data_IF_013498404148
#
_entry.id   IF_013498404148
#
_cell.length_a   1.000
_cell.length_b   1.000
_cell.length_c   1.000
_cell.angle_alpha   90.00
_cell.angle_beta   90.00
_cell.angle_gamma   90.00
#
_symmetry.space_group_name_H-M   'P 1'
#
loop_
_entity.id
_entity.type
_entity.pdbx_description
1 polymer ?
#
# COMPACT_ATOMS: atom_id res chain seq x y z
N UNK A 1 31.47 -51.91 -35.53
CA UNK A 1 30.34 -51.86 -34.59
C UNK A 1 30.74 -50.87 -33.89
N UNK A 2 31.37 -52.04 -33.05
CA UNK A 2 32.39 -51.25 -31.52
C UNK A 2 33.34 -49.77 -32.00
N UNK A 3 33.83 -50.27 -33.21
CA UNK A 3 34.92 -48.99 -33.79
C UNK A 3 33.69 -47.70 -33.74
N UNK A 4 32.87 -47.60 -34.43
CA UNK A 4 32.10 -46.76 -34.36
C UNK A 4 30.89 -46.00 -33.44
N UNK A 5 31.27 -47.17 -32.72
CA UNK A 5 31.04 -46.58 -30.94
C UNK A 5 31.65 -45.40 -30.56
N UNK A 6 33.44 -46.19 -30.73
CA UNK A 6 34.04 -45.39 -30.23
C UNK A 6 34.17 -43.63 -30.47
N UNK A 7 34.12 -43.53 -31.97
CA UNK A 7 34.53 -42.82 -33.05
C UNK A 7 33.46 -41.35 -32.00
N UNK A 8 32.13 -42.02 -31.77
CA UNK A 8 31.26 -40.95 -32.13
C UNK A 8 30.88 -40.94 -29.47
N UNK A 9 32.12 -41.61 -29.01
CA UNK A 9 32.24 -41.31 -28.19
C UNK A 9 30.99 -41.77 -27.27
N UNK A 10 30.31 -42.95 -27.56
CA UNK A 10 29.24 -43.53 -27.29
C UNK A 10 29.23 -45.36 -26.45
N UNK A 11 28.43 -45.70 -25.40
CA UNK A 11 28.76 -47.08 -25.00
C UNK A 11 28.03 -47.51 -26.40
N UNK A 12 28.38 -49.23 -26.42
CA UNK A 12 27.90 -50.13 -27.05
C UNK A 12 26.53 -50.20 -27.09
N UNK A 13 26.14 -50.05 -25.72
CA UNK A 13 24.19 -50.23 -24.87
C UNK A 13 23.55 -48.89 -26.14
N UNK A 14 24.28 -47.85 -25.85
CA UNK A 14 23.35 -46.20 -26.25
C UNK A 14 23.29 -46.91 -28.06
N UNK A 15 24.67 -47.19 -27.84
CA UNK A 15 24.80 -47.37 -30.23
C UNK A 15 23.78 -48.51 -30.55
N UNK A 16 23.61 -49.76 -29.59
CA UNK A 16 22.48 -50.31 -30.21
C UNK A 16 20.84 -50.15 -29.82
N UNK A 17 20.77 -49.37 -28.61
CA UNK A 17 19.44 -48.47 -28.80
C UNK A 17 19.08 -47.77 -29.63
N UNK A 18 20.11 -46.80 -30.45
CA UNK A 18 19.80 -46.27 -31.36
C UNK A 18 19.68 -47.11 -33.09
N UNK A 19 20.10 -48.03 -33.21
CA UNK A 19 20.27 -49.03 -34.09
C UNK A 19 18.75 -49.86 -34.15
N UNK A 20 18.41 -50.13 -32.94
CA UNK A 20 17.33 -50.72 -32.77
C UNK A 20 15.48 -50.08 -33.31
N UNK A 21 15.58 -48.43 -32.37
CA UNK A 21 15.12 -47.54 -33.46
C UNK A 21 14.61 -47.62 -34.37
N UNK A 22 15.69 -46.96 -35.27
CA UNK A 22 16.30 -47.01 -36.41
C UNK A 22 15.88 -47.95 -37.39
N UNK A 23 15.94 -49.25 -36.82
CA UNK A 23 15.18 -50.59 -37.22
C UNK A 23 13.85 -50.70 -36.95
N UNK A 24 13.17 -50.10 -36.38
CA UNK A 24 11.61 -49.82 -35.94
C UNK A 24 10.80 -48.91 -36.02
N UNK A 25 11.96 -47.87 -37.48
CA UNK A 25 10.96 -46.84 -37.86
C UNK A 25 10.47 -45.35 -36.77
N UNK A 26 11.03 -45.70 -35.60
CA UNK A 26 11.09 -44.87 -34.91
C UNK A 26 11.82 -43.77 -34.94
N UNK A 27 11.72 -42.24 -34.44
CA UNK A 27 12.10 -41.49 -34.73
C UNK A 27 13.75 -41.67 -33.68
N UNK A 28 14.66 -41.10 -34.05
CA UNK A 28 16.00 -40.62 -33.11
C UNK A 28 16.69 -39.55 -32.22
N UNK A 29 15.04 -39.53 -31.46
CA UNK A 29 15.40 -38.29 -30.64
C UNK A 29 15.13 -39.22 -29.42
N UNK A 30 16.20 -38.60 -28.53
CA UNK A 30 15.20 -38.75 -27.26
C UNK A 30 14.22 -38.56 -26.56
N UNK A 31 13.54 -39.90 -25.62
CA UNK A 31 12.19 -40.19 -25.51
C UNK A 31 12.11 -39.78 -24.17
N UNK A 32 11.07 -39.15 -23.61
CA UNK A 32 11.15 -38.46 -22.43
C UNK A 32 11.11 -39.75 -21.42
N UNK A 33 11.78 -39.58 -20.29
CA UNK A 33 12.15 -40.27 -19.47
C UNK A 33 11.24 -40.47 -18.51
N UNK A 34 10.05 -39.43 -18.34
CA UNK A 34 9.33 -39.54 -17.17
C UNK A 34 8.34 -41.07 -17.31
N UNK A 35 8.22 -41.02 -16.14
CA UNK A 35 7.34 -42.01 -16.04
C UNK A 35 5.98 -42.07 -16.35
N UNK A 36 5.51 -43.33 -16.64
CA UNK A 36 4.32 -43.88 -17.43
C UNK A 36 3.12 -43.47 -16.54
N UNK A 37 3.40 -43.91 -15.16
CA UNK A 37 2.37 -44.05 -13.97
C UNK A 37 3.32 -42.74 -13.39
N UNK A 38 2.50 -41.73 -12.67
CA UNK A 38 2.75 -41.07 -11.91
C UNK A 38 1.93 -40.71 -10.83
N UNK A 39 1.57 -41.77 -9.78
CA UNK A 39 1.09 -41.90 -8.21
C UNK A 39 0.40 -40.60 -7.60
N UNK A 40 1.70 -39.28 -7.74
CA UNK A 40 1.99 -38.42 -7.44
C UNK A 40 1.46 -37.05 -7.77
N UNK A 41 1.21 -37.30 -9.10
CA UNK A 41 0.96 -36.50 -10.22
C UNK A 41 -0.88 -35.78 -9.15
N UNK A 42 -0.63 -34.39 -9.44
CA UNK A 42 -2.13 -33.22 -9.02
C UNK A 42 -3.22 -34.23 -9.77
N UNK A 43 -4.41 -34.38 -9.60
CA UNK A 43 -5.44 -34.57 -10.46
C UNK A 43 -5.53 -33.63 -11.26
N UNK A 44 -6.25 -33.87 -12.31
CA UNK A 44 -6.43 -32.53 -13.46
C UNK A 44 -7.54 -31.69 -13.10
N UNK A 45 -8.33 -32.18 -12.26
CA UNK A 45 -9.89 -31.09 -11.62
C UNK A 45 -8.91 -30.14 -11.02
N UNK A 46 -8.04 -30.87 -10.05
CA UNK A 46 -7.47 -29.70 -9.47
C UNK A 46 -6.27 -28.79 -9.73
N UNK A 47 -5.69 -29.19 -10.96
CA UNK A 47 -4.93 -27.94 -11.42
C UNK A 47 -5.75 -27.35 -12.33
N UNK A 48 -7.23 -27.68 -13.04
CA UNK A 48 -8.07 -26.88 -13.76
C UNK A 48 -8.15 -25.45 -12.88
N UNK A 49 -8.88 -25.90 -11.31
CA UNK A 49 -9.05 -24.94 -10.97
C UNK A 49 -8.05 -24.11 -9.78
N UNK A 50 -6.77 -24.51 -10.38
CA UNK A 50 -5.22 -24.24 -10.30
C UNK A 50 -5.48 -22.59 -11.03
N UNK A 51 -5.45 -23.10 -12.26
CA UNK A 51 -5.51 -22.39 -13.56
C UNK A 51 -6.90 -21.19 -13.51
N UNK A 52 -7.55 -22.07 -12.91
CA UNK A 52 -9.06 -20.86 -12.96
C UNK A 52 -8.77 -19.56 -12.09
N UNK A 53 -8.57 -19.70 -11.08
CA UNK A 53 -7.97 -18.95 -9.79
C UNK A 53 -6.94 -17.88 -10.56
N UNK A 54 -5.66 -18.92 -11.55
CA UNK A 54 -4.74 -17.66 -12.06
C UNK A 54 -5.41 -16.77 -13.02
N UNK A 55 -6.12 -17.31 -14.16
CA UNK A 55 -6.54 -16.72 -14.81
C UNK A 55 -8.21 -15.77 -14.54
N UNK A 56 -8.71 -15.61 -13.64
CA UNK A 56 -9.27 -14.93 -12.88
C UNK A 56 -7.62 -13.64 -11.86
N UNK A 57 -7.04 -14.14 -11.44
CA UNK A 57 -6.24 -13.51 -10.85
C UNK A 57 -4.99 -13.62 -11.39
N UNK A 58 -4.57 -12.66 -12.74
CA UNK A 58 -3.19 -13.55 -13.06
C UNK A 58 -2.03 -12.71 -12.67
N UNK A 59 -2.07 -11.52 -11.60
CA UNK A 59 -1.17 -11.51 -10.29
C UNK A 59 -1.11 -12.31 -9.45
N UNK A 60 -1.44 -13.71 -8.91
CA UNK A 60 -1.46 -14.50 -8.14
C UNK A 60 -0.62 -15.54 -8.29
N UNK A 61 0.43 -15.60 -7.38
CA UNK A 61 1.58 -16.62 -7.38
C UNK A 61 1.03 -17.96 -6.79
N UNK A 62 1.88 -19.17 -6.51
CA UNK A 62 0.98 -20.42 -6.39
C UNK A 62 0.94 -20.13 -4.52
N UNK A 63 1.40 -19.64 -3.91
CA UNK A 63 1.28 -19.14 -2.39
C UNK A 63 -0.42 -18.73 -2.33
N UNK A 64 -0.73 -18.02 -3.25
CA UNK A 64 -1.69 -17.10 -2.52
C UNK A 64 -2.81 -17.52 -3.19
N UNK A 65 -2.50 -18.85 -4.37
CA UNK A 65 -3.64 -19.81 -5.16
C UNK A 65 -4.17 -20.62 -4.39
N UNK A 66 -2.82 -21.41 -3.42
CA UNK A 66 -3.02 -22.54 -2.54
C UNK A 66 -3.72 -21.63 -1.03
N UNK A 67 -3.58 -20.47 -0.66
CA UNK A 67 -4.65 -19.97 0.35
C UNK A 67 -5.57 -19.54 0.19
N UNK A 68 -6.49 -19.08 -1.44
CA UNK A 68 -7.48 -18.70 -1.18
C UNK A 68 -8.05 -19.96 -1.84
N UNK A 69 -7.69 -21.14 -2.68
CA UNK A 69 -8.72 -22.01 -2.29
C UNK A 69 -9.09 -22.69 -1.44
N UNK A 70 -7.90 -22.71 -0.34
CA UNK A 70 -8.05 -23.26 1.22
C UNK A 70 -9.31 -22.38 1.58
N UNK A 71 -9.09 -21.30 2.35
CA UNK A 71 -9.92 -20.68 2.45
C UNK A 71 -11.58 -20.24 1.81
N UNK A 72 -11.60 -20.59 0.40
CA UNK A 72 -12.75 -20.96 -0.14
C UNK A 72 -12.90 -22.52 0.08
N UNK A 73 -12.60 -22.92 1.23
CA UNK A 73 -13.51 -24.65 1.49
C UNK A 73 -12.44 -25.99 0.59
N UNK A 74 -11.70 -25.24 -0.47
CA UNK A 74 -11.33 -26.34 -1.24
C UNK A 74 -10.39 -27.49 -0.44
N UNK A 75 -10.38 -28.56 -0.18
CA UNK A 75 -9.42 -29.59 0.30
C UNK A 75 -8.15 -30.28 -0.43
N UNK A 76 -6.89 -30.57 0.11
CA UNK A 76 -6.58 -31.41 -0.98
C UNK A 76 -5.34 -30.57 -1.57
N UNK A 77 -5.55 -29.79 -2.01
CA UNK A 77 -4.88 -28.32 -2.43
C UNK A 77 -3.27 -28.99 -2.38
N UNK A 78 -2.20 -28.87 -3.47
CA UNK A 78 -1.05 -29.46 -3.26
C UNK A 78 -0.49 -27.98 -2.50
N UNK A 79 1.20 -28.37 -2.38
CA UNK A 79 1.39 -27.77 -1.84
C UNK A 79 2.60 -26.13 -3.00
N UNK A 80 2.32 -24.68 -2.31
CA UNK A 80 2.34 -23.53 -2.92
C UNK A 80 3.55 -23.89 -4.19
N UNK A 81 5.06 -24.56 -3.52
CA UNK A 81 6.16 -25.03 -4.61
C UNK A 81 4.83 -25.73 -5.93
N UNK A 82 4.43 -26.95 -5.65
CA UNK A 82 3.80 -28.12 -6.55
C UNK A 82 2.37 -26.64 -7.74
N UNK A 83 1.69 -25.91 -6.61
CA UNK A 83 0.82 -24.90 -7.34
C UNK A 83 1.84 -24.10 -8.32
N UNK A 84 3.16 -23.57 -7.90
CA UNK A 84 3.83 -22.93 -8.81
C UNK A 84 4.58 -23.54 -10.02
N UNK A 85 4.92 -24.79 -9.87
CA UNK A 85 5.17 -25.59 -10.90
C UNK A 85 4.16 -25.99 -11.73
N UNK A 86 2.91 -25.85 -11.45
CA UNK A 86 1.52 -26.04 -12.22
C UNK A 86 1.81 -25.09 -13.32
N UNK A 87 1.76 -24.21 -12.65
CA UNK A 87 1.68 -22.55 -13.45
C UNK A 87 2.53 -22.39 -14.43
N UNK A 88 3.87 -23.14 -13.95
CA UNK A 88 5.17 -22.79 -14.77
C UNK A 88 5.29 -24.13 -16.00
N UNK A 89 4.36 -24.99 -15.79
CA UNK A 89 4.25 -25.92 -16.64
C UNK A 89 3.20 -25.42 -17.71
N UNK A 90 2.23 -24.80 -17.47
CA UNK A 90 1.25 -24.19 -18.25
C UNK A 90 1.40 -22.65 -18.82
N UNK A 91 2.39 -22.50 -18.55
CA UNK A 91 3.00 -21.04 -19.60
C UNK A 91 2.71 -19.74 -18.51
N UNK A 92 2.42 -20.17 -17.38
CA UNK A 92 1.18 -18.90 -16.58
C UNK A 92 2.72 -18.14 -16.08
N UNK A 93 4.08 -18.61 -15.70
CA UNK A 93 5.12 -18.08 -15.27
C UNK A 93 6.50 -17.72 -16.46
N UNK A 94 6.69 -16.35 -16.51
CA UNK A 94 8.08 -16.22 -17.41
C UNK A 94 9.35 -16.41 -16.52
N UNK A 95 9.98 -17.14 -16.81
CA UNK A 95 11.61 -17.04 -16.19
C UNK A 95 12.27 -15.34 -15.92
N UNK A 96 12.24 -14.48 -16.49
CA UNK A 96 11.91 -13.36 -16.16
C UNK A 96 11.90 -12.20 -15.15
N UNK A 97 10.00 -12.44 -14.46
CA UNK A 97 9.45 -12.14 -13.68
C UNK A 97 9.93 -13.03 -12.05
N UNK A 98 10.78 -14.14 -12.42
CA UNK A 98 11.22 -14.62 -11.11
C UNK A 98 12.38 -14.09 -10.35
N UNK A 99 13.16 -13.47 -11.44
CA UNK A 99 14.67 -13.07 -10.69
C UNK A 99 14.10 -11.33 -10.07
N UNK A 100 13.25 -10.75 -9.83
CA UNK A 100 13.08 -9.38 -8.81
C UNK A 100 12.30 -9.12 -7.72
N UNK A 101 12.60 -9.97 -6.73
CA UNK A 101 12.16 -9.89 -5.30
C UNK A 101 13.15 -10.02 -4.86
N UNK A 102 14.02 -8.79 -3.71
CA UNK A 102 14.71 -8.20 -2.56
C UNK A 102 13.80 -8.05 -1.44
N UNK A 103 14.52 -8.87 -0.24
CA UNK A 103 14.04 -8.76 0.48
C UNK A 103 13.97 -7.29 1.24
N UNK A 104 13.13 -6.40 2.21
CA UNK A 104 14.06 -5.39 2.32
C UNK A 104 12.90 -5.20 3.91
N UNK A 105 13.69 -4.13 4.63
CA UNK A 105 12.81 -4.33 6.29
C UNK A 105 11.64 -3.85 6.06
N UNK A 106 10.90 -4.28 7.11
CA UNK A 106 9.40 -3.95 7.32
C UNK A 106 9.17 -2.87 8.48
N UNK A 107 8.31 -2.03 8.22
CA UNK A 107 7.74 -1.29 9.44
C UNK A 107 6.48 -1.34 9.39
N UNK A 108 6.24 -1.77 10.93
CA UNK A 108 4.13 -1.97 10.90
C UNK A 108 4.04 -1.60 12.25
N UNK A 109 3.12 -1.13 12.43
CA UNK A 109 1.92 -0.38 13.66
C UNK A 109 1.65 -1.75 13.84
N UNK A 110 1.32 -2.03 15.45
CA UNK A 110 0.65 -3.11 16.22
C UNK A 110 -0.54 -2.83 15.75
N UNK A 111 -1.13 -1.93 15.77
CA UNK A 111 -2.41 -1.92 16.02
C UNK A 111 -3.50 -1.53 14.80
N UNK A 112 -4.84 -1.87 14.57
CA UNK A 112 -5.36 -1.10 13.39
C UNK A 112 -5.97 0.27 13.59
N UNK A 113 -5.60 0.92 12.78
CA UNK A 113 -6.33 2.32 12.98
C UNK A 113 -5.35 3.21 13.83
N UNK A 114 -3.94 2.66 14.21
CA UNK A 114 -3.09 3.46 14.74
C UNK A 114 -2.37 4.40 13.89
N UNK A 115 -2.10 4.34 12.44
CA UNK A 115 -1.45 5.04 11.50
C UNK A 115 -2.50 4.64 10.00
N UNK A 116 -2.98 5.62 9.77
CA UNK A 116 -3.21 5.21 7.86
C UNK A 116 -2.29 6.15 7.10
N UNK A 117 -1.86 5.60 6.30
CA UNK A 117 -1.36 5.90 5.23
C UNK A 117 -2.24 6.25 4.23
N UNK A 118 -2.04 7.57 3.33
CA UNK A 118 -3.01 8.29 2.20
C UNK A 118 -1.92 8.61 1.11
N UNK A 119 -2.41 8.62 0.05
CA UNK A 119 -1.34 8.99 -1.03
C UNK A 119 -2.38 8.98 -2.12
N UNK A 120 -2.08 9.97 -3.50
CA UNK A 120 -1.98 10.07 -4.80
C UNK A 120 -1.15 9.01 -5.30
N UNK A 121 -1.61 7.95 -5.89
CA UNK A 121 -1.15 7.06 -7.28
C UNK A 121 -0.37 7.46 -8.23
N UNK A 122 -0.58 9.06 -8.43
CA UNK A 122 -0.28 9.81 -9.69
C UNK A 122 -1.59 9.79 -10.24
N UNK A 123 -1.58 9.94 -11.74
CA UNK A 123 -2.48 9.85 -12.38
C UNK A 123 -2.15 8.99 -13.95
N UNK A 124 -3.63 8.55 -14.48
CA UNK A 124 -3.76 8.15 -15.39
C UNK A 124 -4.97 8.31 -16.78
N UNK A 125 -4.44 8.15 -18.07
CA UNK A 125 -5.25 8.40 -18.95
C UNK A 125 -6.42 7.70 -18.89
N UNK A 126 -7.91 8.29 -19.22
CA UNK A 126 -8.90 7.13 -19.33
C UNK A 126 -9.45 7.26 -20.93
N UNK A 127 -10.20 6.39 -21.10
CA UNK A 127 -10.80 6.03 -22.79
C UNK A 127 -11.40 7.60 -23.12
N UNK A 128 -12.32 8.18 -22.14
CA UNK A 128 -12.60 9.52 -22.95
C UNK A 128 -11.65 10.94 -22.91
N UNK A 129 -10.07 10.51 -22.52
CA UNK A 129 -9.07 11.58 -22.47
C UNK A 129 -8.98 12.03 -21.23
N UNK A 130 -10.28 11.85 -20.44
CA UNK A 130 -9.92 13.11 -19.09
C UNK A 130 -8.77 11.86 -18.26
N UNK A 131 -8.12 12.53 -17.31
CA UNK A 131 -7.47 12.21 -16.06
C UNK A 131 -7.88 11.68 -14.94
N UNK A 132 -7.63 10.85 -14.55
CA UNK A 132 -8.03 10.10 -12.89
C UNK A 132 -6.76 10.32 -12.01
N UNK A 133 -7.10 10.51 -10.80
CA UNK A 133 -6.17 10.48 -10.18
C UNK A 133 -6.69 10.26 -9.12
N UNK A 134 -6.66 8.91 -8.53
CA UNK A 134 -6.80 7.67 -7.31
C UNK A 134 -6.40 8.39 -5.85
N UNK A 135 -7.38 8.78 -4.98
CA UNK A 135 -6.54 8.93 -3.67
C UNK A 135 -7.01 7.82 -2.75
N UNK A 136 -5.75 7.37 -2.07
CA UNK A 136 -5.96 6.18 -1.52
C UNK A 136 -5.49 6.52 -0.23
N UNK A 137 -6.49 5.44 0.90
CA UNK A 137 -6.03 5.16 2.16
C UNK A 137 -6.34 3.97 2.40
N UNK A 138 -4.98 3.49 3.33
CA UNK A 138 -4.81 1.97 3.60
C UNK A 138 -4.33 2.32 5.26
N UNK A 139 -4.91 1.35 5.65
CA UNK A 139 -4.08 0.40 7.02
C UNK A 139 -2.83 0.01 7.38
N UNK A 140 -2.07 0.75 8.15
CA UNK A 140 -0.79 0.19 7.87
C UNK A 140 -0.75 -1.10 8.38
N UNK A 141 -1.46 -1.44 9.59
CA UNK A 141 -1.51 -2.58 10.45
C UNK A 141 -1.98 -3.71 9.58
N UNK A 142 -3.15 -3.75 8.78
CA UNK A 142 -4.32 -4.81 8.42
C UNK A 142 -3.90 -4.70 7.15
N UNK A 143 -3.38 -3.71 6.78
CA UNK A 143 -2.77 -3.49 5.09
C UNK A 143 -4.57 -3.44 4.54
N UNK A 144 -5.82 -3.49 5.19
CA UNK A 144 -6.93 -2.88 4.68
C UNK A 144 -7.16 -2.04 3.88
N UNK A 145 -7.43 -1.83 2.80
CA UNK A 145 -7.48 -0.45 1.97
C UNK A 145 -9.12 0.06 2.50
N UNK A 146 -9.05 1.11 3.17
CA UNK A 146 -9.96 2.20 3.43
C UNK A 146 -10.55 2.80 2.76
N UNK A 147 -10.27 3.24 1.46
CA UNK A 147 -10.95 3.71 0.67
C UNK A 147 -10.37 4.16 -0.56
N UNK A 148 -10.57 4.28 -1.68
CA UNK A 148 -10.24 4.30 -3.38
C UNK A 148 -11.06 5.32 -3.48
N UNK A 149 -10.67 6.56 -4.05
CA UNK A 149 -11.25 7.68 -4.88
C UNK A 149 -11.19 8.37 -6.15
N UNK A 150 -11.39 7.92 -7.02
CA UNK A 150 -10.88 8.04 -8.50
C UNK A 150 -11.57 9.69 -8.20
N UNK A 151 -10.90 10.67 -8.59
CA UNK A 151 -10.98 11.94 -8.61
C UNK A 151 -10.53 12.61 -10.31
N UNK A 152 -10.98 13.49 -10.80
CA UNK A 152 -10.64 14.40 -11.91
C UNK A 152 -9.57 15.49 -11.25
N UNK A 153 -9.09 15.53 -10.90
CA UNK A 153 -8.45 16.14 -10.08
C UNK A 153 -7.32 16.16 -8.56
N UNK A 154 -6.21 16.06 -8.43
CA UNK A 154 -5.94 15.97 -6.69
C UNK A 154 -6.48 17.13 -5.65
N UNK A 155 -7.58 17.33 -5.89
CA UNK A 155 -8.31 18.73 -4.78
C UNK A 155 -9.46 17.74 -4.43
N UNK A 156 -9.90 18.54 -3.24
CA UNK A 156 -10.90 17.39 -2.23
C UNK A 156 -10.81 16.93 -1.62
N UNK A 157 -9.18 16.43 -0.79
CA UNK A 157 -8.67 15.54 0.01
C UNK A 157 -10.24 15.29 1.49
N UNK A 158 -10.47 16.55 1.92
CA UNK A 158 -11.15 16.83 2.92
C UNK A 158 -12.04 15.65 2.58
N UNK A 159 -13.18 16.31 1.98
CA UNK A 159 -14.52 15.48 1.96
C UNK A 159 -14.05 13.61 1.50
N UNK A 160 -13.53 13.77 0.87
CA UNK A 160 -12.99 12.06 0.75
C UNK A 160 -12.64 11.55 1.73
N UNK A 161 -11.51 11.91 2.78
CA UNK A 161 -11.40 11.19 4.04
C UNK A 161 -12.36 11.56 4.79
N UNK A 162 -13.33 12.86 5.08
CA UNK A 162 -14.35 12.55 5.92
C UNK A 162 -15.70 11.46 6.05
N UNK A 163 -15.64 10.85 4.44
CA UNK A 163 -16.59 9.51 4.14
C UNK A 163 -15.66 8.61 4.48
N UNK A 164 -14.19 8.24 5.16
CA UNK A 164 -13.73 7.30 5.76
C UNK A 164 -13.88 7.64 7.31
N UNK A 165 -13.76 8.69 7.70
CA UNK A 165 -13.86 8.85 8.69
C UNK A 165 -15.22 8.41 9.53
N UNK A 166 -16.58 8.61 8.42
CA UNK A 166 -17.94 8.46 8.74
C UNK A 166 -18.09 6.84 8.71
N UNK A 167 -17.45 5.98 8.02
CA UNK A 167 -17.58 4.62 7.62
C UNK A 167 -16.64 3.75 8.72
N UNK A 168 -15.65 4.16 8.89
CA UNK A 168 -14.39 2.89 9.69
C UNK A 168 -13.85 3.86 11.07
N UNK A 169 -14.25 5.07 11.17
CA UNK A 169 -14.19 5.98 12.43
C UNK A 169 -12.49 7.15 12.07
N UNK A 170 -12.09 7.21 13.26
CA UNK A 170 -11.11 8.18 13.25
C UNK A 170 -9.86 7.47 13.38
N UNK A 171 -8.49 7.36 12.68
CA UNK A 171 -7.52 6.76 13.40
C UNK A 171 -6.40 7.72 14.24
N UNK A 172 -5.57 7.02 14.96
CA UNK A 172 -4.58 7.68 15.70
C UNK A 172 -3.87 9.10 14.79
N UNK A 173 -3.53 8.61 13.81
CA UNK A 173 -2.68 9.31 12.87
C UNK A 173 -2.78 9.13 11.37
N UNK A 174 -2.64 10.16 10.22
CA UNK A 174 -2.55 10.04 8.95
C UNK A 174 -0.72 10.34 8.56
N UNK A 175 -0.83 9.46 7.78
CA UNK A 175 1.13 9.47 6.77
C UNK A 175 0.47 10.25 5.80
N UNK A 176 0.93 11.29 5.13
CA UNK A 176 1.02 11.55 3.75
C UNK A 176 1.65 11.67 3.53
N UNK A 177 2.53 12.01 1.99
CA UNK A 177 3.37 12.43 1.39
C UNK A 177 3.50 14.39 1.62
N UNK A 178 4.78 14.58 0.75
CA UNK A 178 4.88 16.07 0.51
C UNK A 178 4.37 16.80 -0.48
N UNK A 179 3.48 16.40 -0.80
CA UNK A 179 2.95 16.66 -2.14
C UNK A 179 2.39 18.37 -2.15
N UNK A 180 2.25 18.75 -2.95
CA UNK A 180 1.38 20.21 -2.54
C UNK A 180 -0.04 20.25 -2.36
N UNK A 181 -0.49 19.36 -2.35
CA UNK A 181 -1.57 18.99 -1.72
C UNK A 181 -2.12 19.02 -0.03
N UNK A 182 -0.43 18.52 0.44
CA UNK A 182 -0.57 18.38 1.74
C UNK A 182 0.42 19.28 2.67
N UNK A 183 1.37 20.14 1.71
CA UNK A 183 2.44 20.93 1.85
C UNK A 183 1.90 22.71 2.35
N UNK A 184 1.61 23.15 3.04
CA UNK A 184 1.28 25.02 3.47
C UNK A 184 2.43 25.26 2.86
N UNK A 185 1.67 26.89 2.39
CA UNK A 185 3.03 27.65 1.87
C UNK A 185 3.93 28.41 3.19
N UNK A 186 5.25 28.35 2.98
CA UNK A 186 6.21 28.37 3.25
C UNK A 186 6.33 27.88 4.35
N UNK A 187 6.29 26.40 4.20
CA UNK A 187 6.22 25.46 5.47
C UNK A 187 5.05 25.47 6.36
N UNK A 188 4.13 26.26 6.20
CA UNK A 188 3.19 26.95 7.51
C UNK A 188 1.92 25.24 7.25
N UNK A 189 1.47 25.29 8.06
CA UNK A 189 0.00 24.18 8.03
C UNK A 189 -0.77 24.25 7.16
N UNK A 190 -1.14 23.36 6.59
CA UNK A 190 -2.69 23.47 5.38
C UNK A 190 -4.19 23.28 6.18
N UNK A 191 -4.75 23.67 5.55
CA UNK A 191 -6.44 23.57 5.92
C UNK A 191 -6.62 21.91 6.70
N UNK A 192 -6.13 20.89 6.04
CA UNK A 192 -6.27 19.97 6.14
C UNK A 192 -5.45 19.10 7.15
N UNK A 193 -4.24 19.45 7.43
CA UNK A 193 -3.68 18.75 8.89
C UNK A 193 -4.59 19.69 9.69
N UNK A 194 -4.62 21.65 9.83
CA UNK A 194 -5.18 21.56 10.75
C UNK A 194 -7.01 21.04 11.23
N UNK A 195 -7.78 20.46 10.29
CA UNK A 195 -8.84 19.91 10.50
C UNK A 195 -8.55 18.26 11.05
N UNK A 196 -7.42 17.79 10.85
CA UNK A 196 -6.86 16.31 11.32
C UNK A 196 -6.66 17.20 13.16
N UNK A 197 -6.04 18.33 13.22
CA UNK A 197 -5.74 18.22 14.56
C UNK A 197 -6.71 18.52 15.61
N UNK A 198 -7.70 19.66 14.32
CA UNK A 198 -9.31 19.43 15.15
C UNK A 198 -9.97 17.96 16.06
N UNK A 199 -9.72 16.92 15.27
CA UNK A 199 -10.01 15.76 15.39
C UNK A 199 -9.26 15.10 16.34
N UNK A 200 -8.34 15.35 16.90
CA UNK A 200 -7.37 14.69 17.28
C UNK A 200 -6.86 13.85 16.69
N UNK A 201 -6.40 13.71 15.27
CA UNK A 201 -5.82 12.97 14.49
C UNK A 201 -4.25 13.47 14.02
N UNK A 202 -3.08 12.75 14.65
CA UNK A 202 -1.85 13.46 14.38
C UNK A 202 -1.39 13.40 12.93
N UNK A 203 -1.45 14.65 12.46
CA UNK A 203 -0.82 14.95 10.65
C UNK A 203 0.53 14.55 10.51
N UNK A 204 1.24 13.71 9.65
CA UNK A 204 2.79 12.52 9.69
C UNK A 204 2.79 12.85 8.28
N UNK A 205 4.10 13.55 7.93
CA UNK A 205 4.69 13.88 6.84
C UNK A 205 5.65 12.78 6.70
N UNK A 206 5.78 12.59 5.25
CA UNK A 206 6.60 11.39 5.15
C UNK A 206 8.18 12.20 5.17
N UNK A 207 9.57 11.66 5.83
CA UNK A 207 10.52 12.24 5.93
C UNK A 207 11.20 12.22 3.85
N UNK A 208 11.49 13.34 4.10
CA UNK A 208 12.48 14.01 2.34
C UNK A 208 13.57 12.20 2.57
N UNK A 209 13.31 12.14 1.49
CA UNK A 209 14.35 10.95 1.03
C UNK A 209 14.43 9.39 1.85
N UNK A 210 13.74 9.15 2.55
CA UNK A 210 13.05 8.02 3.56
C UNK A 210 12.07 6.84 2.70
N UNK A 211 12.18 6.12 1.28
CA UNK A 211 10.94 5.70 0.72
C UNK A 211 10.21 4.56 1.44
N UNK A 212 10.94 3.90 2.62
CA UNK A 212 10.64 3.05 3.47
C UNK A 212 9.66 3.75 4.17
N UNK A 213 8.70 4.49 4.20
CA UNK A 213 7.66 4.75 5.22
C UNK A 213 6.43 4.39 4.20
N UNK A 214 6.50 4.84 2.97
CA UNK A 214 5.80 4.48 2.07
C UNK A 214 5.59 3.22 1.35
N UNK A 215 6.53 2.97 1.55
CA UNK A 215 6.55 1.22 0.44
C UNK A 215 5.02 0.54 0.69
N UNK A 216 4.03 0.35 1.65
CA UNK A 216 3.17 -0.29 1.52
C UNK A 216 2.49 0.37 0.58
N UNK A 217 2.12 1.25 0.38
CA UNK A 217 1.33 2.08 -0.42
C UNK A 217 1.94 1.67 -2.02
N UNK A 218 3.29 2.29 -1.93
CA UNK A 218 3.82 1.81 -3.37
C UNK A 218 3.40 0.13 -3.75
N UNK A 219 3.61 -0.58 -2.51
CA UNK A 219 3.37 -1.88 -3.03
C UNK A 219 2.13 -1.96 -3.26
N UNK A 220 0.92 -1.31 -2.83
CA UNK A 220 -0.44 -1.40 -3.57
C UNK A 220 -1.18 -1.03 -4.40
N UNK A 221 -0.25 0.32 -4.92
CA UNK A 221 -0.14 0.69 -6.07
C UNK A 221 0.39 0.18 -7.05
N UNK A 222 1.07 -0.60 -7.04
CA UNK A 222 1.52 -1.53 -7.92
C UNK A 222 0.72 -2.57 -8.16
N UNK A 223 0.23 -3.25 -7.25
CA UNK A 223 -0.81 -4.25 -7.48
C UNK A 223 -2.11 -3.93 -7.95
N UNK A 224 -2.75 -2.58 -7.32
CA UNK A 224 -3.89 -1.87 -8.24
C UNK A 224 -3.65 -2.12 -9.71
N UNK A 225 -2.71 -1.45 -10.01
CA UNK A 225 -2.22 -1.66 -11.71
C UNK A 225 -1.97 -2.77 -12.28
N UNK A 226 -1.57 -3.56 -11.28
CA UNK A 226 -1.47 -5.24 -12.21
C UNK A 226 -2.57 -5.85 -12.09
N UNK A 227 -3.82 -5.75 -11.04
CA UNK A 227 -4.78 -6.19 -10.75
C UNK A 227 -6.51 -5.69 -11.65
N UNK A 228 -6.28 -4.56 -11.34
CA UNK A 228 -7.51 -3.48 -11.77
C UNK A 228 -7.79 -2.82 -12.78
N UNK A 229 -6.18 -2.43 -13.05
CA UNK A 229 -5.71 -1.26 -14.19
C UNK A 229 -5.06 -1.72 -15.53
N UNK A 230 -5.43 -3.16 -15.88
CA UNK A 230 -4.98 -4.21 -16.56
C UNK A 230 -5.68 -3.59 -18.03
N UNK A 231 -7.10 -2.70 -18.35
CA UNK A 231 -7.13 -2.07 -19.28
C UNK A 231 -7.50 -0.93 -18.55
N UNK A 232 -7.97 0.05 -19.66
CA UNK A 232 -7.91 1.65 -19.38
C UNK A 232 -9.43 2.11 -19.14
N UNK A 233 -9.94 2.30 -18.04
CA UNK A 233 -11.63 2.31 -18.08
C UNK A 233 -11.66 3.74 -18.85
N UNK A 234 -12.66 3.76 -19.48
CA UNK A 234 -13.34 4.36 -20.35
C UNK A 234 -13.84 5.51 -20.12
N UNK A 235 -13.96 5.96 -18.69
CA UNK A 235 -14.45 7.34 -18.02
C UNK A 235 -14.20 7.33 -16.69
N UNK A 236 -14.64 8.18 -15.68
CA UNK A 236 -14.25 8.41 -14.65
C UNK A 236 -15.74 7.68 -13.34
N UNK A 237 -16.39 7.77 -14.02
CA UNK A 237 -17.48 6.51 -13.39
C UNK A 237 -17.18 5.21 -14.04
N UNK A 238 -16.56 4.60 -15.05
CA UNK A 238 -16.43 3.16 -15.13
C UNK A 238 -15.22 2.99 -13.94
N UNK A 239 -13.98 4.30 -13.77
CA UNK A 239 -13.31 3.89 -13.16
C UNK A 239 -13.69 3.61 -11.43
N UNK A 240 -14.31 4.39 -11.17
CA UNK A 240 -15.00 3.65 -9.95
C UNK A 240 -15.44 2.50 -9.58
N UNK A 241 -15.91 2.65 -10.54
CA UNK A 241 -16.95 1.15 -10.26
C UNK A 241 -15.83 0.47 -9.98
N UNK A 242 -15.14 0.16 -11.27
CA UNK A 242 -13.66 -0.82 -11.69
C UNK A 242 -12.57 -0.78 -9.77
N UNK A 243 -12.68 0.31 -9.94
CA UNK A 243 -11.72 0.44 -8.10
C UNK A 243 -12.40 -0.22 -6.94
N UNK A 244 -13.78 0.42 -7.02
CA UNK A 244 -14.14 -0.43 -5.68
C UNK A 244 -14.90 -1.75 -6.43
N UNK A 245 -14.97 -2.33 -6.94
CA UNK A 245 -14.95 -3.81 -7.23
C UNK A 245 -13.69 -4.52 -6.90
N UNK A 246 -12.82 -3.57 -7.09
CA UNK A 246 -11.06 -4.17 -6.72
C UNK A 246 -10.83 -4.46 -5.01
N UNK A 247 -11.58 -2.81 -4.55
CA UNK A 247 -10.90 -3.00 -3.40
C UNK A 247 -11.59 -3.81 -2.34
N UNK A 248 -13.13 -4.11 -2.93
CA UNK A 248 -13.75 -5.22 -2.25
C UNK A 248 -12.82 -6.44 -2.39
N UNK A 249 -12.62 -7.15 -3.50
CA UNK A 249 -11.92 -8.26 -3.84
C UNK A 249 -10.36 -7.99 -2.95
N UNK A 250 -9.82 -7.03 -2.89
CA UNK A 250 -8.07 -6.86 -2.47
C UNK A 250 -8.44 -7.08 -0.89
N UNK A 251 -9.66 -6.54 -0.17
CA UNK A 251 -10.10 -6.74 1.40
C UNK A 251 -10.43 -7.67 1.57
N UNK A 252 -11.64 -8.34 1.05
CA UNK A 252 -12.35 -9.87 1.43
C UNK A 252 -11.34 -10.78 0.84
N UNK A 253 -10.88 -11.06 -0.39
CA UNK A 253 -10.48 -12.35 -1.21
C UNK A 253 -8.94 -12.58 -1.46
N UNK A 254 -8.45 -11.38 -1.49
CA UNK A 254 -7.06 -11.55 -1.59
C UNK A 254 -6.14 -12.05 -0.12
N UNK A 255 -5.17 -12.94 -0.83
CA UNK A 255 -4.41 -13.34 -0.03
C UNK A 255 -3.14 -12.19 0.33
N UNK A 256 -2.66 -12.02 1.73
CA UNK A 256 -1.59 -11.18 1.59
C UNK A 256 -0.43 -11.66 2.49
N UNK A 257 0.55 -11.93 2.11
CA UNK A 257 1.56 -12.77 2.67
C UNK A 257 2.57 -12.11 3.99
N UNK A 258 2.44 -10.78 3.79
CA UNK A 258 2.48 -9.89 5.63
C UNK A 258 1.24 -10.76 6.15
N UNK A 259 0.19 -10.59 6.09
CA UNK A 259 -0.87 -11.38 7.36
C UNK A 259 -0.78 -12.72 7.65
N UNK A 260 0.40 -13.42 6.71
CA UNK A 260 -0.13 -15.16 7.01
C UNK A 260 -0.75 -15.76 5.74
N UNK A 261 -1.28 -14.95 4.84
CA UNK A 261 -1.67 -15.35 3.66
C UNK A 261 -3.30 -15.12 4.32
N UNK A 262 -3.65 -14.18 5.15
CA UNK A 262 -5.30 -14.03 5.56
C UNK A 262 -5.27 -12.82 4.25
N UNK A 263 -6.80 -12.62 4.47
CA UNK A 263 -7.34 -10.92 3.67
C UNK A 263 -7.11 -10.48 4.85
N UNK A 264 -7.57 -8.94 4.41
CA UNK A 264 -7.01 -7.73 5.06
C UNK A 264 -8.66 -7.46 5.73
N UNK A 265 -9.73 -8.10 5.39
CA UNK A 265 -10.74 -8.12 6.33
C UNK A 265 -10.81 -8.92 7.50
N UNK A 266 -9.52 -9.91 7.90
CA UNK A 266 -10.45 -10.65 8.59
C UNK A 266 -9.67 -10.16 9.58
N UNK A 267 -8.61 -9.14 9.22
CA UNK A 267 -7.64 -8.34 10.80
C UNK A 267 -8.23 -7.26 11.24
N UNK A 268 -8.73 -7.09 10.13
CA UNK A 268 -9.10 -5.17 9.98
C UNK A 268 -10.51 -5.12 10.78
N UNK A 269 -10.29 -4.29 11.62
CA UNK A 269 -10.89 -3.22 12.86
C UNK A 269 -11.54 -2.30 13.10
N UNK A 270 -12.68 -1.25 12.34
CA UNK A 270 -12.86 -0.37 12.78
C UNK A 270 -12.78 0.59 13.97
N UNK A 271 -12.05 1.51 13.69
CA UNK A 271 -11.67 2.73 15.22
C UNK A 271 -12.86 2.50 16.34
N UNK A 272 -12.98 2.73 17.50
CA UNK A 272 -14.05 3.06 18.12
C UNK A 272 -13.80 4.32 18.67
N UNK A 273 -13.10 5.14 17.89
CA UNK A 273 -13.63 7.08 18.02
C UNK A 273 -14.06 6.94 16.18
N UNK A 274 -15.63 7.21 16.99
CA UNK A 274 -16.16 8.23 15.96
C UNK A 274 -16.10 8.92 15.51
N UNK A 275 -16.50 9.24 14.30
CA UNK A 275 -16.65 10.57 13.89
C UNK A 275 -18.03 11.40 14.06
N UNK A 276 -16.84 12.75 15.17
CA UNK A 276 -17.85 14.10 15.59
C UNK A 276 -17.74 15.07 14.86
N UNK A 277 -18.07 16.04 14.42
CA UNK A 277 -17.71 17.40 14.33
C UNK A 277 -16.49 18.01 15.62
N UNK A 278 -15.32 18.73 15.13
CA UNK A 278 -14.64 19.34 16.09
C UNK A 278 -15.62 20.75 17.00
N UNK A 279 -15.28 20.14 18.41
CA UNK A 279 -15.76 20.95 19.31
C UNK A 279 -14.29 21.99 19.89
N UNK A 280 -14.81 22.60 20.36
CA UNK A 280 -14.15 24.03 20.51
C UNK A 280 -13.83 23.26 21.65
N UNK A 281 -12.21 23.53 21.90
CA UNK A 281 -11.00 23.35 22.22
C UNK A 281 -10.79 24.35 23.83
N UNK A 282 -10.78 23.89 25.17
CA UNK A 282 -10.67 24.70 26.35
C UNK A 282 -9.12 24.50 26.56
N UNK A 283 -8.27 25.26 26.91
CA UNK A 283 -6.72 25.31 27.82
C UNK A 283 -6.94 25.49 28.92
N UNK A 284 -5.72 24.86 29.42
CA UNK A 284 -5.56 25.05 31.23
C UNK A 284 -6.00 26.62 31.70
N UNK A 285 -6.49 26.62 32.90
CA UNK A 285 -6.39 28.61 33.58
C UNK A 285 -4.91 28.38 33.47
N UNK A 286 -4.59 29.80 33.32
CA UNK A 286 -3.42 30.24 33.30
C UNK A 286 -2.61 30.09 32.01
N UNK A 287 -2.81 29.05 31.01
CA UNK A 287 -2.18 29.22 29.59
C UNK A 287 -1.87 30.39 28.64
N UNK A 288 -1.18 30.80 28.67
CA UNK A 288 -0.78 31.69 28.01
C UNK A 288 -0.98 31.73 26.53
N UNK A 289 -1.87 32.28 26.82
CA UNK A 289 -2.78 32.26 25.16
C UNK A 289 -1.97 33.75 24.24
N UNK A 290 -1.71 33.28 22.66
CA UNK A 290 -1.52 34.39 21.90
C UNK A 290 -2.08 34.24 20.38
N UNK A 291 -3.31 35.16 19.95
CA UNK A 291 -3.94 34.94 18.65
C UNK A 291 -3.09 35.35 17.81
N UNK A 292 -3.09 34.43 16.62
CA UNK A 292 -2.39 34.89 15.55
C UNK A 292 -2.86 35.63 14.52
N UNK A 293 -2.40 36.27 13.91
CA UNK A 293 -2.89 37.90 13.04
C UNK A 293 -3.70 37.28 11.75
N UNK A 294 -4.20 38.50 11.54
CA UNK A 294 -4.58 37.97 9.65
C UNK A 294 -3.82 37.69 8.64
N UNK A 295 -2.22 38.09 9.13
CA UNK A 295 -1.13 37.54 8.23
C UNK A 295 -0.48 36.23 8.48
N UNK A 296 -1.08 35.03 9.26
CA UNK A 296 -0.14 33.93 9.74
C UNK A 296 0.85 34.03 10.85
N UNK A 297 1.20 35.12 11.55
CA UNK A 297 2.24 35.92 12.32
C UNK A 297 1.58 35.35 13.93
N UNK A 298 2.04 35.17 14.68
CA UNK A 298 2.49 34.81 15.99
C UNK A 298 3.13 35.64 16.56
N UNK A 299 2.87 36.91 17.56
CA UNK A 299 3.61 37.50 18.34
C UNK A 299 3.57 37.66 19.78
N UNK A 300 4.61 37.87 20.28
CA UNK A 300 5.02 37.50 22.14
C UNK A 300 5.57 38.02 22.23
N UNK A 301 5.48 39.00 23.30
CA UNK A 301 6.89 40.33 24.02
C UNK A 301 7.27 40.47 22.37
N UNK A 302 8.56 40.44 22.17
CA UNK A 302 9.68 41.24 21.19
C UNK A 302 9.13 40.13 20.09
N UNK A 303 8.98 38.48 20.21
CA UNK A 303 9.20 37.80 19.25
C UNK A 303 7.75 38.00 18.32
N UNK A 304 8.16 37.90 16.72
CA UNK A 304 7.33 37.66 15.87
C UNK A 304 7.76 36.68 15.20
N UNK A 305 6.79 35.77 14.85
CA UNK A 305 7.46 34.50 13.89
C UNK A 305 6.01 34.71 12.84
N UNK A 306 6.53 33.98 11.71
CA UNK A 306 5.42 33.27 10.42
C UNK A 306 4.88 32.17 11.13
N UNK A 307 3.82 31.76 10.88
CA UNK A 307 3.71 30.47 11.61
C UNK A 307 2.76 29.58 10.33
N UNK A 308 1.49 30.15 10.05
CA UNK A 308 0.86 29.66 9.21
C UNK A 308 -0.77 30.62 8.67
N UNK A 309 -1.09 30.95 7.56
CA UNK A 309 -2.17 31.64 7.15
C UNK A 309 -3.56 31.12 7.55
N UNK A 310 -3.23 30.08 7.50
CA UNK A 310 -4.36 28.55 8.14
C UNK A 310 -4.77 28.38 9.44
N UNK A 311 -3.95 29.55 10.35
CA UNK A 311 -4.26 29.25 11.50
C UNK A 311 -4.15 31.02 12.15
N UNK A 312 -4.93 31.88 11.11
CA UNK A 312 -5.21 32.74 11.27
C UNK A 312 -6.66 33.28 12.40
N UNK A 313 -6.56 34.10 12.95
CA UNK A 313 -7.36 33.96 14.22
C UNK A 313 -7.77 33.36 15.72
N UNK A 314 -6.87 32.28 14.93
CA UNK A 314 -6.96 30.93 15.94
C UNK A 314 -5.82 31.15 17.50
N UNK A 315 -6.35 31.37 18.78
CA UNK A 315 -5.41 31.27 20.05
C UNK A 315 -4.73 30.05 19.87
N UNK A 316 -3.27 30.14 20.18
CA UNK A 316 -2.38 29.17 20.66
C UNK A 316 -2.22 29.35 21.59
N UNK A 317 -1.52 28.26 22.62
CA UNK A 317 -1.18 28.81 23.58
C UNK A 317 0.90 28.58 23.74
N UNK A 318 1.34 29.14 24.08
CA UNK A 318 2.81 29.35 23.97
C UNK A 318 3.60 29.20 25.76
N UNK A 319 4.37 28.46 25.68
CA UNK A 319 4.75 27.69 26.61
C UNK A 319 6.55 27.63 26.82
N UNK A 320 7.07 27.77 27.97
CA UNK A 320 8.38 28.03 28.20
C UNK A 320 8.96 26.56 27.69
N UNK A 321 10.10 26.41 27.02
CA UNK A 321 10.63 25.58 26.48
C UNK A 321 11.88 24.92 27.00
N UNK A 322 12.22 24.16 26.58
CA UNK A 322 14.17 23.83 27.23
C UNK A 322 15.35 25.01 26.59
N UNK A 323 15.78 25.49 27.57
CA UNK A 323 16.93 26.74 26.94
C UNK A 323 15.84 27.69 26.50
N UNK A 324 16.78 28.79 25.85
CA UNK A 324 16.21 29.78 25.02
C UNK A 324 14.75 29.58 24.29
N UNK A 325 13.90 28.44 24.35
CA UNK A 325 13.20 28.54 23.25
C UNK A 325 11.66 28.76 23.90
N UNK A 326 10.39 28.53 23.22
CA UNK A 326 8.88 28.56 23.05
C UNK A 326 8.24 27.60 22.49
N UNK A 327 7.52 26.61 23.06
CA UNK A 327 6.80 25.60 22.83
C UNK A 327 5.24 26.72 22.35
N UNK A 328 4.66 26.25 20.97
CA UNK A 328 3.91 26.95 20.28
C UNK A 328 2.99 25.73 19.99
N UNK A 329 1.81 25.76 20.75
CA UNK A 329 0.80 24.28 21.48
C UNK A 329 -0.73 25.01 20.50
N UNK A 330 -0.82 23.95 19.57
CA UNK A 330 -2.34 23.84 19.45
C UNK A 330 -3.27 22.94 19.62
N UNK A 331 -4.31 22.91 20.48
CA UNK A 331 -5.16 21.85 21.27
C UNK A 331 -3.85 21.09 21.83
N UNK A 332 -4.01 19.72 21.46
CA UNK A 332 -2.97 18.88 22.14
C UNK A 332 -1.83 18.70 21.60
N UNK A 333 -1.34 19.36 20.62
CA UNK A 333 -0.12 19.04 19.88
C UNK A 333 0.76 20.28 19.75
N UNK A 334 1.87 19.93 20.13
CA UNK A 334 3.28 21.18 19.74
C UNK A 334 3.19 21.07 18.39
N UNK A 335 2.83 22.11 18.03
CA UNK A 335 3.23 22.74 16.66
C UNK A 335 4.27 23.34 16.37
N UNK A 336 4.99 24.00 16.49
CA UNK A 336 6.39 24.36 16.41
C UNK A 336 7.23 25.12 17.85
N UNK A 337 8.54 25.00 17.85
CA UNK A 337 9.63 25.43 18.72
C UNK A 337 10.22 26.54 17.88
N UNK A 338 9.82 27.61 18.91
CA UNK A 338 10.36 29.19 18.82
C UNK A 338 11.58 29.51 19.47
N UNK A 339 12.57 29.72 18.96
CA UNK A 339 14.11 30.66 19.47
C UNK A 339 13.53 31.82 19.64
N UNK A 340 13.97 31.74 21.34
CA UNK A 340 13.83 33.22 22.15
C UNK A 340 14.47 34.38 21.90
N UNK A 341 15.81 33.66 21.05
CA UNK A 341 17.34 34.70 20.94
C UNK A 341 16.93 35.25 19.74
N UNK A 342 17.31 34.23 18.55
CA UNK A 342 17.37 34.23 16.96
C UNK A 342 15.52 34.85 16.44
N UNK A 343 14.46 34.79 17.12
CA UNK A 343 13.20 35.18 16.80
C UNK A 343 12.85 34.37 15.52
N UNK A 344 13.09 32.84 15.61
CA UNK A 344 12.64 32.28 14.42
C UNK A 344 12.11 30.72 15.00
N UNK A 345 11.54 30.60 14.06
CA UNK A 345 11.19 28.99 14.02
C UNK A 345 12.34 27.68 14.31
N UNK A 346 12.60 26.87 14.45
CA UNK A 346 13.76 25.72 14.81
C UNK A 346 13.57 24.81 14.26
N UNK A 347 11.57 24.86 14.52
CA UNK A 347 11.38 23.41 14.47
C UNK A 347 9.38 23.21 14.00
N UNK A 348 9.22 22.77 13.06
CA UNK A 348 7.12 22.64 12.82
C UNK A 348 7.05 21.47 12.78
N UNK A 349 7.90 20.42 13.47
CA UNK A 349 7.22 19.09 13.49
C UNK A 349 6.05 19.03 14.44
N UNK A 350 4.94 18.43 13.86
CA UNK A 350 3.64 18.15 14.71
C UNK A 350 3.65 16.99 15.52
N UNK A 351 3.45 17.23 17.05
CA UNK A 351 3.79 16.18 18.03
C UNK A 351 2.53 16.52 19.04
N UNK A 352 2.07 14.91 19.21
CA UNK A 352 1.04 14.96 20.29
C UNK A 352 1.62 15.25 21.98
N UNK A 353 1.33 15.99 22.50
CA UNK A 353 1.35 16.01 23.88
C UNK A 353 1.38 14.89 24.82
#
# INVERSE_FOLDING_TARGET
>A
FSALCRDYEISRKTGYKWLNRAGEGQQLCDQSRCPHRQPSKTAWETEQLILDVRTSNPAWGGKKIKAALEAAGYKGIPSAKTCGNILKRYGFISPEESQKHRPFQRFEREKCNDLWQMDFKGDFLLGDGSRCFPLDILDDHSRFCIQITPKSSASGVKESVLLAFQEYGLPNSILTDNGAQFSGFRGGYTQFERWLMDLDVLPIHGRIMHPQTQGKVERFHRTMKAEALRTTPANLEHAKRLLEDWRWRYNEIRPHEALGQKAPASVYRPSSRQYEEPQDFVYDEGARMVKVNNWGYLRFGPIQVYLSETMKDTYLEVRPGDGDTFLVIYRNYQIAVVDAIDHTIQNRHIRKL
#
